data_IF_195449226030
#
_entry.id   IF_195449226030
#
_cell.length_a   1.000
_cell.length_b   1.000
_cell.length_c   1.000
_cell.angle_alpha   90.00
_cell.angle_beta   90.00
_cell.angle_gamma   90.00
#
_symmetry.space_group_name_H-M   'P 1'
#
loop_
_entity.id
_entity.type
_entity.pdbx_description
1 polymer ?
#
# COMPACT_ATOMS: atom_id res chain seq x y z
N UNK A 1 -16.72 -16.38 -0.77
CA UNK A 1 -16.00 -17.65 -0.52
C UNK A 1 -15.83 -17.86 1.33
N UNK A 2 -16.23 -19.13 1.69
CA UNK A 2 -15.99 -19.58 3.21
C UNK A 2 -14.84 -19.72 3.11
N UNK A 3 -13.82 -19.24 4.19
CA UNK A 3 -12.97 -19.38 4.61
C UNK A 3 -12.94 -20.56 5.74
N UNK A 4 -11.13 -21.37 5.51
CA UNK A 4 -11.38 -22.23 6.06
C UNK A 4 -10.75 -21.73 7.76
N UNK A 5 -11.40 -22.37 8.61
CA UNK A 5 -11.88 -22.33 9.99
C UNK A 5 -10.65 -21.07 10.62
N UNK A 6 -9.53 -21.80 10.39
CA UNK A 6 -7.79 -21.24 10.77
C UNK A 6 -7.47 -20.13 10.01
N UNK A 7 -8.35 -19.60 8.94
CA UNK A 7 -7.85 -18.54 8.32
C UNK A 7 -8.57 -17.02 8.30
N UNK A 8 -9.25 -16.10 9.25
CA UNK A 8 -9.43 -15.14 9.56
C UNK A 8 -9.42 -14.23 8.64
N UNK A 9 -9.94 -12.92 8.18
CA UNK A 9 -10.03 -11.86 7.35
C UNK A 9 -8.98 -10.70 8.72
N UNK A 10 -8.90 -10.74 9.61
CA UNK A 10 -8.21 -10.03 11.00
C UNK A 10 -6.44 -10.74 10.94
N UNK A 11 -6.44 -12.26 10.87
CA UNK A 11 -5.44 -13.12 10.89
C UNK A 11 -4.76 -11.85 9.25
N UNK A 12 -5.07 -11.97 8.07
CA UNK A 12 -4.74 -11.27 6.92
C UNK A 12 -3.96 -10.07 6.73
N UNK A 13 -5.17 -8.99 7.33
CA UNK A 13 -5.29 -7.71 7.60
C UNK A 13 -3.50 -7.11 8.71
N UNK A 14 -3.10 -8.71 9.69
CA UNK A 14 -1.98 -7.86 10.60
C UNK A 14 -0.96 -8.56 9.99
N UNK A 15 -1.15 -9.53 8.92
CA UNK A 15 -0.24 -9.92 7.86
C UNK A 15 -0.07 -8.99 6.95
N UNK A 16 -0.83 -8.28 6.41
CA UNK A 16 -0.85 -7.03 5.15
C UNK A 16 -0.45 -5.91 5.96
N UNK A 17 0.06 -5.78 7.22
CA UNK A 17 0.33 -4.65 7.83
C UNK A 17 -1.11 -3.60 7.74
N UNK A 18 -2.01 -4.04 7.37
CA UNK A 18 -3.58 -3.30 7.67
C UNK A 18 -4.35 -2.73 8.71
N UNK A 19 -4.70 -1.81 8.81
CA UNK A 19 -5.46 -1.49 10.05
C UNK A 19 -6.25 -2.01 10.54
N UNK A 20 -6.28 -2.64 11.62
CA UNK A 20 -7.46 -3.37 12.41
C UNK A 20 -8.62 -2.83 12.42
N UNK A 21 -8.75 -1.52 12.86
CA UNK A 21 -10.08 -0.44 12.91
C UNK A 21 -9.99 0.43 11.71
N UNK A 22 -11.75 1.01 11.38
CA UNK A 22 -11.85 2.06 11.00
C UNK A 22 -11.94 3.37 11.64
N UNK A 23 -11.69 3.48 12.54
CA UNK A 23 -11.56 4.43 13.59
C UNK A 23 -9.90 5.11 13.53
N UNK A 24 -9.43 5.43 12.74
CA UNK A 24 -8.27 6.18 12.45
C UNK A 24 -7.70 6.96 11.26
N UNK A 25 -6.69 7.66 11.50
CA UNK A 25 -6.17 8.47 10.64
C UNK A 25 -6.44 7.90 9.17
N UNK A 26 -6.67 8.14 8.60
CA UNK A 26 -6.15 7.51 7.12
C UNK A 26 -5.48 8.34 6.26
N UNK A 27 -3.83 8.03 6.41
CA UNK A 27 -2.93 8.93 5.58
C UNK A 27 -3.22 8.28 4.41
N UNK A 28 -2.37 9.19 3.14
CA UNK A 28 -2.24 8.68 2.36
C UNK A 28 -1.36 6.97 1.90
N UNK A 29 -0.48 6.79 2.72
CA UNK A 29 0.01 5.45 2.93
C UNK A 29 -0.57 4.36 3.28
N UNK A 30 -1.44 5.11 3.90
CA UNK A 30 -2.69 3.37 4.69
C UNK A 30 -3.68 2.83 4.22
N UNK A 31 -4.03 4.47 3.25
CA UNK A 31 -5.22 4.30 2.23
C UNK A 31 -4.75 3.35 0.79
N UNK A 32 -3.05 3.35 0.51
CA UNK A 32 -2.79 2.94 -0.34
C UNK A 32 -2.35 1.46 -0.27
N UNK A 33 -1.95 1.21 1.29
CA UNK A 33 -1.68 -0.15 1.57
C UNK A 33 -3.08 -1.06 1.77
N UNK A 34 -4.25 -0.55 1.97
CA UNK A 34 -5.73 -0.95 2.20
C UNK A 34 -6.01 -1.30 0.14
N UNK A 35 -5.49 -0.30 -0.42
CA UNK A 35 -6.17 -0.56 -1.95
C UNK A 35 -5.05 -1.55 -2.72
N UNK A 36 -3.63 -1.25 -2.57
CA UNK A 36 -2.67 -3.19 -2.77
C UNK A 36 -3.37 -4.06 -2.15
N UNK A 37 -3.41 -4.58 -0.67
CA UNK A 37 -3.81 -5.45 -0.51
C UNK A 37 -5.57 -6.12 -0.98
N UNK A 38 -6.41 -5.17 -1.79
CA UNK A 38 -7.52 -5.74 -2.04
C UNK A 38 -6.98 -5.76 -3.74
N UNK A 39 -6.27 -5.01 -4.00
CA UNK A 39 -5.30 -5.68 -5.72
C UNK A 39 -5.00 -6.88 -5.86
N UNK A 40 -4.15 -7.36 -4.80
CA UNK A 40 -3.21 -8.63 -4.12
C UNK A 40 -4.16 -9.69 -4.11
N UNK A 41 -5.47 -9.36 -3.75
CA UNK A 41 -6.59 -10.43 -3.12
C UNK A 41 -6.43 -11.08 -1.89
N UNK A 42 -5.77 -10.33 -1.11
CA UNK A 42 -5.23 -10.68 0.57
C UNK A 42 -6.82 -10.53 1.02
N UNK A 43 -7.43 -9.43 0.95
CA UNK A 43 -9.14 -9.21 0.81
C UNK A 43 -9.59 -8.77 0.22
N UNK A 44 -10.95 -8.94 -0.28
CA UNK A 44 -12.33 -8.57 -1.37
C UNK A 44 -12.46 -7.38 -0.63
N UNK A 45 -12.67 -6.57 -1.92
CA UNK A 45 -13.40 -5.32 -1.87
C UNK A 45 -14.86 -5.38 -0.84
N UNK A 46 -15.27 -6.04 -0.81
CA UNK A 46 -16.68 -6.08 0.21
C UNK A 46 -15.98 -6.34 1.67
N UNK A 47 -15.08 -7.26 1.98
CA UNK A 47 -14.89 -7.08 3.33
C UNK A 47 -13.92 -5.87 3.79
N UNK A 48 -13.44 -4.99 2.51
CA UNK A 48 -12.74 -3.86 3.15
C UNK A 48 -13.97 -2.91 2.91
N UNK A 49 -14.77 -3.04 2.32
CA UNK A 49 -16.13 -2.19 2.60
C UNK A 49 -16.83 -2.42 4.21
N UNK A 50 -17.09 -3.36 4.32
CA UNK A 50 -17.57 -3.54 5.29
C UNK A 50 -16.59 -3.27 7.06
N UNK A 51 -15.19 -3.34 6.86
CA UNK A 51 -14.48 -3.43 7.85
C UNK A 51 -14.09 -2.22 7.71
N UNK A 52 -13.81 -1.21 6.91
CA UNK A 52 -13.43 0.06 6.59
C UNK A 52 -14.64 1.06 6.81
N UNK A 53 -15.97 0.65 6.59
CA UNK A 53 -16.76 1.65 6.23
C UNK A 53 -17.14 2.40 5.00
N UNK A 54 -16.34 2.01 3.80
CA UNK A 54 -15.69 2.49 2.36
C UNK A 54 -17.33 2.49 1.97
N UNK A 55 -17.38 3.87 0.83
CA UNK A 55 -18.15 3.86 0.03
C UNK A 55 -16.96 3.12 -1.72
N UNK A 56 -17.78 2.64 -2.71
CA UNK A 56 -17.28 1.98 -3.97
C UNK A 56 -16.10 3.46 -4.46
N UNK A 57 -17.23 4.93 -4.06
CA UNK A 57 -16.45 5.81 -4.78
C UNK A 57 -15.75 6.37 -3.95
N UNK A 58 -14.94 6.19 -2.47
CA UNK A 58 -13.85 6.47 -1.73
C UNK A 58 -12.60 5.40 -1.96
N UNK A 59 -13.19 4.25 -2.38
CA UNK A 59 -12.01 3.30 -2.67
C UNK A 59 -11.45 3.37 -3.86
N UNK A 60 -12.69 3.73 -4.98
CA UNK A 60 -11.83 4.49 -6.59
C UNK A 60 -11.29 5.66 -6.27
N UNK A 61 -11.99 6.60 -5.39
CA UNK A 61 -10.75 7.53 -4.78
C UNK A 61 -9.28 7.48 -4.58
N UNK A 62 -9.20 6.14 -3.70
CA UNK A 62 -8.18 5.98 -3.03
C UNK A 62 -7.53 5.45 -4.10
N UNK A 63 -8.22 4.68 -5.13
CA UNK A 63 -7.06 4.07 -5.90
C UNK A 63 -6.56 4.88 -6.59
N UNK A 64 -7.17 5.87 -7.12
CA UNK A 64 -6.29 7.27 -8.11
C UNK A 64 -5.22 8.05 -6.95
N UNK A 65 -5.94 8.07 -6.34
CA UNK A 65 -4.18 8.92 -4.71
C UNK A 65 -2.96 7.84 -4.75
N UNK A 66 -3.64 6.51 -4.62
CA UNK A 66 -2.22 5.01 -4.33
C UNK A 66 -1.41 5.22 -5.94
N UNK A 67 -2.11 5.11 -6.93
CA UNK A 67 -1.76 5.07 -8.34
C UNK A 67 -0.96 6.70 -8.60
N UNK A 68 -1.08 8.07 -7.92
CA UNK A 68 -0.44 8.92 -7.88
C UNK A 68 0.80 8.99 -7.08
N UNK A 69 0.62 8.36 -5.77
CA UNK A 69 1.79 8.67 -5.06
C UNK A 69 2.56 6.89 -5.57
N UNK A 70 2.17 6.14 -6.00
CA UNK A 70 2.89 5.34 -6.78
C UNK A 70 4.17 5.85 -7.79
N UNK A 71 3.85 6.58 -8.46
CA UNK A 71 4.67 7.14 -9.56
C UNK A 71 5.43 8.24 -9.14
N UNK A 72 5.05 9.27 -7.81
CA UNK A 72 5.76 9.95 -7.46
C UNK A 72 7.45 8.59 -6.78
N UNK A 73 6.78 7.89 -5.92
CA UNK A 73 7.84 7.31 -5.80
C UNK A 73 8.87 6.70 -6.20
N UNK A 74 8.42 6.33 -7.24
CA UNK A 74 9.39 5.81 -8.85
C UNK A 74 10.47 7.14 -9.04
N UNK A 75 9.73 7.99 -9.02
CA UNK A 75 10.50 9.39 -9.83
C UNK A 75 11.46 9.96 -8.73
N UNK A 76 11.25 9.69 -7.20
CA UNK A 76 12.14 10.17 -6.12
C UNK A 76 13.26 8.86 -5.97
N UNK A 77 12.75 7.50 -6.79
CA UNK A 77 13.62 6.70 -6.26
C UNK A 77 14.78 6.36 -7.39
N UNK A 78 14.27 6.54 -8.63
CA UNK A 78 14.93 6.65 -10.11
C UNK A 78 16.08 7.97 -9.64
N UNK A 79 15.40 9.13 -8.80
CA UNK A 79 16.62 10.36 -8.75
C UNK A 79 17.39 10.09 -7.60
N UNK A 80 17.75 8.97 -6.67
CA UNK A 80 17.88 8.33 -5.50
C UNK A 80 18.84 7.86 -5.84
N UNK A 81 18.59 7.05 -7.15
CA UNK A 81 19.61 5.80 -7.63
C UNK A 81 20.85 6.71 -8.72
N UNK A 82 20.67 8.08 -9.11
CA UNK A 82 21.73 8.71 -9.75
C UNK A 82 22.50 9.79 -9.05
N UNK A 83 22.39 10.07 -7.47
CA UNK A 83 22.91 10.31 -6.33
C UNK A 83 24.17 9.64 -6.26
N UNK A 84 24.04 8.32 -6.34
CA UNK A 84 25.21 7.02 -5.89
C UNK A 84 26.34 7.38 -6.60
N UNK A 85 25.96 7.13 -8.12
CA UNK A 85 27.24 6.99 -9.08
C UNK A 85 27.94 8.09 -8.78
N UNK A 86 27.20 9.23 -8.96
CA UNK A 86 28.79 9.81 -8.91
C UNK A 86 30.04 10.31 -7.87
N UNK A 87 29.29 9.53 -6.92
CA UNK A 87 30.11 9.62 -5.63
C UNK A 87 31.04 8.48 -5.66
N UNK A 88 30.95 7.58 -6.20
CA UNK A 88 31.52 6.03 -6.32
C UNK A 88 32.40 5.98 -7.58
N UNK A 89 32.93 7.36 -8.06
CA UNK A 89 33.29 7.46 -9.67
C UNK A 89 34.95 8.60 -9.31
N UNK A 90 35.16 8.51 -7.99
CA UNK A 90 36.32 10.06 -7.70
C UNK A 90 37.49 9.23 -6.76
N UNK A 91 37.41 7.80 -6.74
CA UNK A 91 38.54 7.37 -5.90
C UNK A 91 39.50 6.41 -6.34
N UNK A 92 40.31 6.59 -7.46
CA UNK A 92 41.15 5.50 -7.92
C UNK A 92 42.15 6.35 -7.40
N UNK A 93 43.09 5.78 -6.24
CA UNK A 93 44.45 5.71 -6.06
C UNK A 93 45.77 4.86 -6.85
N UNK A 94 46.44 5.69 -7.75
CA UNK A 94 47.45 5.77 -7.87
C UNK A 94 48.86 5.22 -7.77
#
# INVERSE_FOLDING_TARGET
MPYPRNETIASRIKRAGLPQSHDIHWSPSRKREVVEAVREKLITFDEARWRYLLSRKEFETWEQEADKSAKRREREAGSRNHQVDVRNRQFEPG
#
